data_IF_709953190802
#
_entry.id   IF_709953190802
#
_cell.length_a   1.000
_cell.length_b   1.000
_cell.length_c   1.000
_cell.angle_alpha   90.00
_cell.angle_beta   90.00
_cell.angle_gamma   90.00
#
_symmetry.space_group_name_H-M   'P 1'
#
loop_
_entity.id
_entity.type
_entity.pdbx_description
1 polymer ?
#
# COMPACT_ATOMS: atom_id res chain seq x y z
N UNK A 1 -6.57 0.84 -15.96
CA UNK A 1 -6.47 1.12 -14.48
C UNK A 1 -4.86 1.10 -14.26
N UNK A 2 -3.91 2.22 -13.84
CA UNK A 2 -3.14 1.85 -12.94
C UNK A 2 -3.26 1.55 -11.32
N UNK A 3 -2.78 0.27 -10.93
CA UNK A 3 -3.20 -0.15 -9.57
C UNK A 3 -1.79 -0.58 -8.91
N UNK A 4 -1.49 0.44 -7.69
CA UNK A 4 -0.53 0.06 -7.36
C UNK A 4 -0.36 -0.39 -6.30
N UNK A 5 0.18 -1.41 -5.42
CA UNK A 5 0.12 -2.11 -3.89
C UNK A 5 1.66 -1.42 -3.18
N UNK A 6 1.38 -0.35 -2.40
CA UNK A 6 2.92 -0.65 -1.57
C UNK A 6 2.78 -1.47 -0.35
N UNK A 7 3.62 -2.57 -0.35
CA UNK A 7 3.17 -3.15 1.21
C UNK A 7 4.10 -2.78 2.12
N UNK A 8 4.03 -3.04 3.68
CA UNK A 8 4.88 -2.78 4.72
C UNK A 8 5.98 -1.23 4.69
N UNK A 9 4.90 -0.46 4.15
CA UNK A 9 5.63 1.02 3.95
C UNK A 9 5.33 1.86 5.36
N UNK A 10 6.54 2.52 6.03
CA UNK A 10 6.49 3.37 7.24
C UNK A 10 5.89 4.31 6.91
N UNK A 11 4.39 4.25 7.48
CA UNK A 11 4.04 5.62 7.23
C UNK A 11 3.76 6.19 9.14
N UNK A 12 4.07 7.40 9.34
CA UNK A 12 3.78 8.16 10.60
C UNK A 12 4.40 6.65 11.87
N UNK A 13 4.77 6.25 11.59
CA UNK A 13 5.75 5.21 12.34
C UNK A 13 4.98 4.05 12.49
N UNK A 14 3.90 4.05 11.79
CA UNK A 14 3.05 3.52 11.41
C UNK A 14 3.42 2.24 10.03
N UNK A 15 3.59 0.56 10.18
CA UNK A 15 4.27 0.06 8.89
C UNK A 15 2.24 -0.18 8.50
N UNK A 16 1.99 0.00 7.18
CA UNK A 16 0.81 -0.03 6.73
C UNK A 16 0.90 -0.32 4.85
N UNK A 17 -0.51 -0.78 4.51
CA UNK A 17 -0.05 -1.20 3.10
C UNK A 17 -0.69 -0.04 2.89
N UNK A 18 -0.34 0.39 1.37
CA UNK A 18 -0.98 1.54 0.49
C UNK A 18 -1.69 1.31 -0.91
N UNK A 19 -2.72 1.55 -1.20
CA UNK A 19 -3.41 1.18 -2.73
C UNK A 19 -3.47 2.31 -3.16
N UNK A 20 -2.55 3.27 -4.26
CA UNK A 20 -3.07 3.80 -5.35
C UNK A 20 -3.32 3.45 -6.72
N UNK A 21 -4.35 4.11 -7.09
CA UNK A 21 -5.10 3.87 -7.93
C UNK A 21 -5.17 4.95 -8.95
N UNK A 22 -4.59 5.13 -10.19
CA UNK A 22 -4.62 6.28 -10.93
C UNK A 22 -3.83 7.67 -10.54
N UNK A 23 -3.01 7.56 -9.42
CA UNK A 23 -2.10 8.47 -9.27
C UNK A 23 -2.41 8.83 -7.75
N UNK A 24 -4.01 8.44 -7.06
CA UNK A 24 -4.27 8.93 -5.79
C UNK A 24 -4.50 7.51 -5.15
N UNK A 25 -4.29 7.85 -3.92
CA UNK A 25 -4.06 7.08 -2.74
C UNK A 25 -5.94 6.57 -2.55
N UNK A 26 -6.20 5.76 -2.83
CA UNK A 26 -7.08 5.03 -2.73
C UNK A 26 -7.45 4.25 -1.44
N UNK A 27 -6.69 3.04 -0.56
CA UNK A 27 -7.10 3.19 0.54
C UNK A 27 -5.80 3.22 1.12
N UNK A 28 -5.68 3.01 2.64
CA UNK A 28 -4.52 2.86 3.21
C UNK A 28 -5.24 1.88 4.96
N UNK A 29 -4.29 0.52 4.97
CA UNK A 29 -5.15 -0.43 6.01
C UNK A 29 -3.59 -0.91 6.69
N UNK A 30 -3.46 -1.58 7.73
CA UNK A 30 -2.10 -1.69 8.42
C UNK A 30 -1.75 -2.41 8.01
N UNK A 31 -0.70 -3.19 8.09
CA UNK A 31 -0.03 -3.97 7.13
C UNK A 31 -0.16 -5.61 7.96
N UNK A 32 -0.41 -6.36 7.05
CA UNK A 32 -1.14 -7.40 7.08
C UNK A 32 -2.37 -8.08 7.14
N UNK A 33 -3.01 -6.86 7.07
CA UNK A 33 -4.66 -6.92 6.91
C UNK A 33 -5.49 -7.24 5.77
N UNK A 34 -6.45 -7.77 5.78
CA UNK A 34 -7.09 -8.49 4.84
C UNK A 34 -7.59 -7.60 3.93
N UNK A 35 -8.31 -6.13 4.13
CA UNK A 35 -8.52 -5.32 3.68
C UNK A 35 -7.91 -5.15 2.43
N UNK A 36 -6.74 -5.24 2.16
CA UNK A 36 -6.16 -4.64 0.75
C UNK A 36 -5.70 -6.64 0.09
N UNK A 37 -5.70 -7.24 0.40
CA UNK A 37 -5.23 -8.46 0.27
C UNK A 37 -6.13 -9.01 -1.58
N UNK A 38 -7.45 -8.72 -1.73
CA UNK A 38 -8.03 -8.47 -2.85
C UNK A 38 -7.30 -7.49 -3.59
N UNK A 39 -6.93 -6.49 -3.83
CA UNK A 39 -6.37 -5.69 -4.10
C UNK A 39 -4.99 -5.88 -5.30
N UNK A 40 -4.40 -6.32 -4.28
CA UNK A 40 -2.57 -7.14 -4.43
C UNK A 40 -2.95 -8.21 -5.75
N UNK A 41 -4.12 -8.52 -5.77
CA UNK A 41 -4.23 -9.57 -7.36
C UNK A 41 -4.41 -8.96 -8.51
N UNK A 42 -4.90 -7.87 -8.31
CA UNK A 42 -4.85 -6.87 -9.62
C UNK A 42 -4.42 -5.60 -9.34
N UNK A 43 -3.40 -5.50 -8.61
CA UNK A 43 -2.08 -4.28 -8.61
C UNK A 43 -0.95 -4.63 -8.78
N UNK A 44 0.14 -3.79 -8.99
CA UNK A 44 1.30 -4.13 -9.04
C UNK A 44 1.86 -3.83 -7.57
N UNK A 45 2.24 -4.79 -7.35
CA UNK A 45 2.68 -5.01 -6.22
C UNK A 45 4.42 -4.62 -5.44
N UNK A 46 4.65 -3.72 -4.50
CA UNK A 46 5.59 -3.22 -4.38
C UNK A 46 6.09 -3.42 -2.79
N UNK A 47 7.62 -4.28 -2.60
CA UNK A 47 7.80 -4.03 -1.18
C UNK A 47 8.12 -2.49 -0.64
N UNK A 48 7.69 -2.52 0.15
CA UNK A 48 8.48 -0.88 0.90
C UNK A 48 9.41 -1.50 2.47
N UNK A 49 9.31 -2.57 2.79
CA UNK A 49 9.85 -2.77 3.90
C UNK A 49 11.18 -1.81 3.92
N UNK A 50 10.82 -1.39 5.32
CA UNK A 50 12.17 -0.42 5.61
C UNK A 50 12.09 1.10 5.13
N UNK A 51 11.38 1.30 4.19
CA UNK A 51 11.07 2.74 3.43
C UNK A 51 9.91 3.51 4.36
N UNK A 52 9.76 4.56 4.04
CA UNK A 52 9.25 5.80 4.83
C UNK A 52 8.45 6.38 3.59
N UNK A 53 6.90 6.70 3.82
CA UNK A 53 6.51 7.22 3.47
C UNK A 53 6.30 8.72 4.03
N UNK A 54 6.43 9.59 3.13
CA UNK A 54 6.30 10.88 3.43
C UNK A 54 5.16 11.95 2.60
N UNK A 55 4.18 12.33 3.46
CA UNK A 55 3.51 13.33 2.58
C UNK A 55 3.64 14.28 1.95
#
# INVERSE_FOLDING_TARGET
MNRILLKNIVSEGIVSDILIEDGLIAAIAPAGGEKLADAAASAEVVDCTGKTAFP
#
